data_IF_993120675838
#
_entry.id   IF_993120675838
#
_cell.length_a   1.000
_cell.length_b   1.000
_cell.length_c   1.000
_cell.angle_alpha   90.00
_cell.angle_beta   90.00
_cell.angle_gamma   90.00
#
_symmetry.space_group_name_H-M   'P 1'
#
loop_
_entity.id
_entity.type
_entity.pdbx_description
1 polymer ?
#
# COMPACT_ATOMS: atom_id res chain seq x y z
N UNK A 1 -0.95 -11.69 -11.14
CA UNK A 1 -1.23 -10.28 -10.21
C UNK A 1 -1.16 -9.89 -9.01
N UNK A 2 -0.52 -8.82 -8.30
CA UNK A 2 -1.16 -8.94 -6.72
C UNK A 2 -1.18 -7.76 -6.45
N UNK A 3 -2.02 -7.65 -5.79
CA UNK A 3 -3.14 -6.06 -5.48
C UNK A 3 -2.21 -5.53 -4.35
N UNK A 4 -1.57 -4.29 -4.92
CA UNK A 4 -0.87 -3.69 -3.58
C UNK A 4 -1.89 -2.64 -2.92
N UNK A 5 -1.87 -2.37 -1.73
CA UNK A 5 -2.60 -1.52 -0.45
C UNK A 5 -1.71 -0.03 -0.67
N UNK A 6 -1.70 1.08 -1.04
CA UNK A 6 -1.17 2.22 -0.94
C UNK A 6 -1.16 2.67 0.45
N UNK A 7 -1.58 2.15 1.56
CA UNK A 7 -1.09 2.33 3.05
C UNK A 7 0.11 1.90 3.33
N UNK A 8 0.37 1.37 2.80
CA UNK A 8 1.86 0.49 3.33
C UNK A 8 2.88 1.37 2.20
N UNK A 9 2.77 2.34 1.42
CA UNK A 9 3.55 3.44 0.80
C UNK A 9 3.39 5.15 1.43
N UNK A 10 2.73 5.06 2.70
CA UNK A 10 2.18 6.59 3.50
C UNK A 10 2.83 6.17 4.49
N UNK A 11 2.81 7.40 5.68
CA UNK A 11 2.90 7.44 7.17
C UNK A 11 1.27 6.39 7.55
N UNK A 12 1.61 6.14 8.65
CA UNK A 12 0.40 5.14 9.55
C UNK A 12 -0.60 6.45 9.24
N UNK A 13 -1.94 6.57 9.82
CA UNK A 13 -2.53 7.87 10.47
C UNK A 13 -2.66 8.59 9.28
N UNK A 14 -2.18 8.42 8.06
CA UNK A 14 -2.10 9.66 6.56
C UNK A 14 -3.62 9.29 6.00
N UNK A 15 -4.10 10.42 6.28
CA UNK A 15 -6.22 10.75 5.70
C UNK A 15 -5.58 10.59 3.91
N UNK A 16 -6.53 10.11 3.41
CA UNK A 16 -6.71 10.31 2.22
C UNK A 16 -6.66 11.64 1.48
N UNK A 17 -7.12 12.76 1.87
CA UNK A 17 -7.05 14.16 2.05
C UNK A 17 -6.09 15.08 2.02
N UNK A 18 -5.32 14.37 3.42
CA UNK A 18 -3.62 14.36 3.54
C UNK A 18 -2.98 14.60 2.50
N UNK A 19 -2.75 13.06 1.84
CA UNK A 19 -2.31 12.21 1.13
C UNK A 19 -2.06 13.23 -0.17
N UNK A 20 -3.85 13.39 -1.03
CA UNK A 20 -3.64 14.56 -1.97
C UNK A 20 -2.99 16.04 -1.54
N UNK A 21 -3.33 16.71 -0.77
CA UNK A 21 -2.78 17.81 -0.24
C UNK A 21 -1.23 17.65 -0.42
N UNK A 22 -0.47 16.72 0.05
CA UNK A 22 0.88 16.80 0.08
C UNK A 22 1.45 16.28 -1.31
N UNK A 23 0.84 15.83 -2.01
CA UNK A 23 1.05 15.70 -3.18
C UNK A 23 0.58 16.80 -4.64
N UNK A 24 -0.09 17.39 -3.98
CA UNK A 24 -1.20 18.00 -5.50
C UNK A 24 -1.34 19.50 -4.80
N UNK A 25 -1.25 19.76 -3.66
CA UNK A 25 -1.39 20.81 -3.22
C UNK A 25 -3.24 20.94 -2.86
N UNK A 26 -3.56 22.17 -1.73
CA UNK A 26 -4.90 22.42 -1.18
C UNK A 26 -5.55 22.76 -2.40
N UNK A 27 -7.73 22.35 -2.87
CA UNK A 27 -7.66 23.01 -3.19
C UNK A 27 -8.15 24.36 -3.19
N UNK A 28 -8.30 25.35 -4.03
CA UNK A 28 -8.13 26.86 -3.77
C UNK A 28 -9.01 27.75 -4.23
N UNK A 29 -9.95 27.07 -4.23
CA UNK A 29 -11.64 27.39 -4.89
C UNK A 29 -12.12 27.91 -3.37
N UNK A 30 -12.35 29.39 -3.67
CA UNK A 30 -13.33 29.89 -2.43
C UNK A 30 -14.96 29.95 -2.40
N UNK A 31 -15.41 29.28 -3.45
CA UNK A 31 -16.50 29.15 -3.63
C UNK A 31 -16.56 27.36 -3.98
N UNK A 32 -16.93 26.89 -2.94
CA UNK A 32 -17.17 25.38 -2.43
C UNK A 32 -18.40 24.77 -3.65
N UNK A 33 -19.60 25.81 -3.57
CA UNK A 33 -20.74 25.36 -4.36
C UNK A 33 -20.58 24.80 -5.89
N UNK A 34 -19.62 25.93 -6.34
CA UNK A 34 -19.15 26.00 -7.80
C UNK A 34 -17.88 25.39 -7.96
N UNK A 35 -17.12 24.71 -7.20
CA UNK A 35 -15.44 24.31 -7.25
C UNK A 35 -15.91 23.59 -8.26
N UNK A 36 -15.13 23.48 -9.08
CA UNK A 36 -14.62 22.42 -9.89
C UNK A 36 -13.32 21.74 -10.44
N UNK A 37 -12.41 21.90 -9.06
CA UNK A 37 -10.79 21.67 -9.06
C UNK A 37 -10.64 19.96 -9.40
N UNK A 38 -11.23 19.12 -8.49
CA UNK A 38 -11.41 18.03 -8.69
C UNK A 38 -10.37 17.36 -7.48
N UNK A 39 -10.37 18.28 -6.26
CA UNK A 39 -9.61 17.86 -5.08
C UNK A 39 -10.84 18.07 -4.38
N UNK A 40 -11.88 18.36 -4.38
CA UNK A 40 -13.36 18.95 -3.43
C UNK A 40 -14.23 17.55 -3.04
N UNK A 41 -14.89 17.12 -2.01
CA UNK A 41 -15.79 16.08 -2.28
C UNK A 41 -16.92 15.95 -2.94
N UNK A 42 -17.01 14.61 -2.99
CA UNK A 42 -18.21 14.60 -4.41
C UNK A 42 -19.56 14.62 -3.21
N UNK A 43 -20.46 14.21 -3.82
CA UNK A 43 -21.61 13.90 -3.29
C UNK A 43 -22.83 13.00 -3.79
N UNK A 44 -22.85 11.66 -3.00
CA UNK A 44 -23.75 10.60 -4.20
C UNK A 44 -24.79 9.95 -2.92
N UNK A 45 -25.74 9.76 -3.54
CA UNK A 45 -27.17 9.09 -2.95
C UNK A 45 -26.96 7.77 -2.68
N UNK A 46 -25.91 7.18 -1.96
CA UNK A 46 -26.05 5.76 -1.79
C UNK A 46 -26.90 4.89 -1.68
N UNK A 47 -27.63 5.24 -0.40
CA UNK A 47 -29.33 4.45 -0.01
C UNK A 47 -30.21 4.68 -1.33
N UNK A 48 -30.19 5.05 -1.98
CA UNK A 48 -31.14 5.31 -3.23
C UNK A 48 -31.10 4.76 -4.22
N UNK A 49 -30.15 4.29 -4.72
CA UNK A 49 -29.27 3.13 -5.52
C UNK A 49 -29.59 1.80 -5.54
N UNK A 50 -31.15 1.58 -5.15
CA UNK A 50 -31.36 0.11 -4.49
C UNK A 50 -31.13 -0.84 -6.16
N UNK A 51 -31.12 -0.76 -7.34
CA UNK A 51 -30.76 -1.68 -8.42
C UNK A 51 -30.22 -0.72 -9.39
N UNK A 52 -30.06 -1.47 -10.70
CA UNK A 52 -28.93 -1.13 -11.39
C UNK A 52 -30.00 0.06 -12.43
N UNK A 53 -30.72 -0.47 -12.69
CA UNK A 53 -32.24 0.63 -13.63
C UNK A 53 -32.13 2.13 -12.79
N UNK A 54 -32.01 2.52 -11.51
CA UNK A 54 -32.44 3.69 -10.98
C UNK A 54 -31.12 4.65 -11.86
N UNK A 55 -29.71 3.74 -12.21
CA UNK A 55 -28.93 4.40 -13.12
C UNK A 55 -29.32 5.12 -13.82
N UNK A 56 -30.19 4.96 -14.83
CA UNK A 56 -30.68 5.40 -16.18
C UNK A 56 -31.66 6.47 -15.50
N UNK A 57 -31.96 6.83 -14.57
CA UNK A 57 -33.29 7.54 -14.49
C UNK A 57 -32.13 8.99 -14.60
N UNK A 58 -32.99 9.73 -15.54
CA UNK A 58 -32.59 11.43 -16.14
C UNK A 58 -32.90 13.07 -15.48
N UNK A 59 -33.32 12.51 -13.68
CA UNK A 59 -33.25 13.70 -13.05
C UNK A 59 -32.49 13.24 -11.89
N UNK A 60 -32.29 14.46 -11.45
CA UNK A 60 -31.76 14.42 -10.44
C UNK A 60 -32.62 14.13 -9.13
N UNK A 61 -31.77 13.30 -8.34
CA UNK A 61 -32.59 12.83 -7.12
C UNK A 61 -33.12 14.01 -6.17
N UNK A 62 -34.28 13.27 -5.34
CA UNK A 62 -34.95 14.45 -4.64
C UNK A 62 -33.75 14.81 -3.10
N UNK A 63 -33.49 15.69 -2.61
CA UNK A 63 -32.99 16.14 -1.60
C UNK A 63 -32.93 14.98 -0.53
N UNK A 64 -33.71 14.17 0.03
CA UNK A 64 -34.17 13.32 0.88
C UNK A 64 -33.10 12.42 0.58
N UNK A 65 -33.08 11.74 -0.94
CA UNK A 65 -32.16 10.26 -1.31
C UNK A 65 -30.80 10.87 -0.84
N UNK A 66 -30.07 11.65 -0.77
CA UNK A 66 -28.86 11.58 -0.25
C UNK A 66 -28.78 12.17 1.27
N UNK A 67 -29.89 11.67 2.25
CA UNK A 67 -30.05 11.44 3.79
C UNK A 67 -28.80 10.42 3.38
N UNK A 68 -28.51 10.07 4.79
CA UNK A 68 -27.74 8.83 5.45
C UNK A 68 -28.78 8.03 6.48
N UNK A 69 -29.11 7.03 6.35
CA UNK A 69 -29.61 6.42 7.63
C UNK A 69 -28.71 6.07 8.10
N UNK A 70 -27.13 5.39 7.55
CA UNK A 70 -26.05 4.86 8.66
C UNK A 70 -26.13 6.03 9.69
N UNK A 71 -26.01 7.42 9.11
CA UNK A 71 -25.16 8.09 10.19
C UNK A 71 -26.56 9.07 11.28
N UNK A 72 -27.67 9.00 10.56
CA UNK A 72 -29.00 9.43 10.74
C UNK A 72 -28.48 11.35 10.45
N UNK A 73 -28.32 11.42 9.47
CA UNK A 73 -28.07 13.27 8.90
C UNK A 73 -28.32 13.42 7.20
N UNK A 74 -28.97 14.74 7.44
CA UNK A 74 -29.63 14.42 6.28
C UNK A 74 -28.35 15.99 6.18
N UNK A 75 -28.71 15.90 4.14
CA UNK A 75 -27.98 16.81 2.95
C UNK A 75 -27.97 18.16 3.65
N UNK A 76 -27.01 19.02 3.88
CA UNK A 76 -27.22 20.60 4.01
C UNK A 76 -28.21 21.38 2.18
N UNK A 77 -28.69 22.26 2.56
CA UNK A 77 -28.57 23.12 1.48
C UNK A 77 -28.03 23.57 0.50
N UNK A 78 -26.37 23.79 0.99
CA UNK A 78 -25.33 23.91 0.36
C UNK A 78 -25.07 22.97 -0.46
N UNK A 79 -24.86 21.81 0.06
CA UNK A 79 -24.80 20.90 -0.19
C UNK A 79 -24.92 19.76 -1.85
N UNK A 80 -26.93 20.19 -1.70
CA UNK A 80 -27.66 19.96 -2.66
C UNK A 80 -27.84 20.85 -3.49
N UNK A 81 -27.56 22.23 -3.44
CA UNK A 81 -26.77 23.09 -4.65
C UNK A 81 -25.92 22.69 -4.83
N UNK A 82 -24.79 22.52 -4.82
CA UNK A 82 -23.86 22.09 -5.62
C UNK A 82 -23.84 20.88 -6.24
N UNK A 83 -24.87 19.86 -6.60
CA UNK A 83 -25.17 18.88 -7.13
C UNK A 83 -25.89 19.23 -8.12
N UNK A 84 -26.80 20.37 -7.77
CA UNK A 84 -27.61 21.09 -8.71
C UNK A 84 -26.60 21.38 -9.82
N UNK A 85 -25.66 22.38 -9.51
CA UNK A 85 -24.48 22.88 -9.82
C UNK A 85 -24.10 22.25 -11.07
N UNK A 86 -22.87 20.83 -10.46
CA UNK A 86 -22.63 20.24 -10.80
C UNK A 86 -23.31 18.99 -12.12
N UNK A 87 -24.55 18.61 -12.06
CA UNK A 87 -25.46 18.32 -12.78
C UNK A 87 -25.71 18.95 -14.24
N UNK A 88 -25.83 20.44 -13.52
CA UNK A 88 -26.14 21.30 -14.86
C UNK A 88 -24.92 21.70 -15.52
N UNK A 89 -23.87 22.17 -15.06
CA UNK A 89 -22.52 22.02 -15.41
C UNK A 89 -21.84 21.25 -16.20
N UNK A 90 -21.92 19.86 -15.81
CA UNK A 90 -21.75 18.51 -16.78
C UNK A 90 -22.38 17.86 -17.65
N UNK A 91 -23.66 18.76 -17.95
CA UNK A 91 -24.77 18.43 -18.71
C UNK A 91 -24.71 17.19 -18.47
N UNK A 92 -25.51 16.49 -17.46
CA UNK A 92 -24.91 15.47 -16.78
C UNK A 92 -26.55 14.32 -17.38
N UNK A 93 -27.00 13.56 -18.27
CA UNK A 93 -28.17 13.08 -18.52
C UNK A 93 -28.77 12.15 -17.85
N UNK A 94 -28.22 11.61 -16.86
CA UNK A 94 -28.61 10.24 -15.76
C UNK A 94 -27.81 10.14 -14.70
N UNK A 95 -28.38 9.36 -13.36
CA UNK A 95 -27.35 9.35 -12.27
C UNK A 95 -26.11 8.38 -12.95
N UNK A 96 -26.39 7.56 -13.77
CA UNK A 96 -24.70 7.01 -14.13
C UNK A 96 -23.80 8.20 -14.63
N UNK A 97 -24.20 9.67 -14.95
CA UNK A 97 -23.43 10.42 -15.57
C UNK A 97 -22.60 11.14 -13.52
N UNK A 98 -23.36 11.31 -12.98
CA UNK A 98 -22.92 11.03 -11.33
C UNK A 98 -22.64 10.81 -10.81
N UNK A 99 -22.75 9.46 -10.90
CA UNK A 99 -21.79 8.38 -10.46
C UNK A 99 -20.19 8.31 -10.83
N UNK A 100 -20.52 8.44 -12.76
CA UNK A 100 -19.06 8.80 -12.85
C UNK A 100 -17.97 9.94 -12.61
N UNK A 101 -18.97 10.51 -12.40
CA UNK A 101 -18.16 12.10 -11.87
C UNK A 101 -17.89 12.31 -10.65
N UNK A 102 -18.57 11.55 -9.53
CA UNK A 102 -18.50 11.18 -8.55
C UNK A 102 -16.97 10.15 -8.45
N UNK A 103 -17.01 8.73 -8.74
CA UNK A 103 -15.76 8.62 -8.75
C UNK A 103 -14.52 8.94 -9.22
N UNK A 104 -14.85 9.73 -10.42
CA UNK A 104 -13.48 10.12 -10.94
C UNK A 104 -13.57 11.26 -10.03
N UNK A 105 -13.73 11.92 -8.63
CA UNK A 105 -13.90 12.82 -7.90
C UNK A 105 -12.10 12.14 -6.93
N UNK A 106 -12.36 11.29 -6.86
CA UNK A 106 -11.54 10.33 -6.33
C UNK A 106 -10.19 9.56 -6.73
N UNK A 107 -10.79 8.94 -8.17
CA UNK A 107 -9.62 8.17 -9.18
C UNK A 107 -8.65 8.95 -9.60
N UNK A 108 -8.88 9.97 -10.49
CA UNK A 108 -8.22 11.08 -11.20
C UNK A 108 -7.14 11.63 -10.30
N UNK A 109 -7.62 12.26 -8.78
CA UNK A 109 -5.84 13.09 -7.93
C UNK A 109 -5.72 12.06 -7.54
N UNK A 110 -6.01 10.60 -7.32
CA UNK A 110 -5.30 9.76 -6.42
C UNK A 110 -4.36 9.06 -7.45
N UNK A 111 -4.96 9.01 -8.68
CA UNK A 111 -3.85 8.94 -9.69
C UNK A 111 -2.48 9.50 -10.06
N UNK A 112 -3.24 10.96 -10.13
CA UNK A 112 -1.89 12.07 -9.88
C UNK A 112 -1.35 12.24 -8.92
N UNK A 113 -1.71 11.91 -7.79
CA UNK A 113 -0.52 11.83 -6.36
C UNK A 113 0.10 10.92 -6.37
N UNK A 114 -0.17 9.68 -7.29
CA UNK A 114 0.52 8.14 -7.01
C UNK A 114 1.72 8.35 -8.15
N UNK A 115 1.58 8.74 -8.90
CA UNK A 115 2.51 9.20 -10.21
C UNK A 115 3.52 10.01 -9.78
N UNK A 116 3.08 11.49 -9.15
CA UNK A 116 3.78 12.28 -8.23
C UNK A 116 4.86 11.87 -7.02
N UNK A 117 4.24 10.99 -6.46
CA UNK A 117 5.00 10.17 -5.12
C UNK A 117 5.92 9.51 -5.84
N UNK A 118 5.23 8.32 -7.23
CA UNK A 118 6.33 7.50 -7.68
C UNK A 118 7.83 8.32 -8.25
N UNK A 119 7.79 9.20 -8.76
CA UNK A 119 8.58 10.10 -9.33
C UNK A 119 9.78 10.41 -8.03
N UNK A 120 9.30 10.86 -7.14
CA UNK A 120 10.39 10.97 -5.45
C UNK A 120 11.25 9.58 -5.95
N UNK A 121 10.98 8.83 -6.16
CA UNK A 121 11.75 7.13 -6.08
C UNK A 121 12.22 7.35 -7.16
N UNK A 122 11.96 7.26 -8.47
CA UNK A 122 12.69 7.15 -9.75
C UNK A 122 13.72 7.63 -9.09
N UNK A 123 14.28 8.44 -8.52
CA UNK A 123 15.58 9.52 -8.81
C UNK A 123 16.56 9.00 -7.78
N UNK A 124 16.03 7.80 -7.16
CA UNK A 124 17.00 6.51 -6.62
C UNK A 124 17.20 5.56 -7.70
N UNK A 125 16.43 5.50 -8.79
CA UNK A 125 16.18 4.47 -10.00
C UNK A 125 15.37 3.48 -9.52
N UNK A 126 14.59 3.99 -8.65
CA UNK A 126 13.72 2.91 -8.14
C UNK A 126 12.28 3.41 -8.42
N UNK A 127 11.69 1.75 -8.85
CA UNK A 127 10.36 2.21 -9.30
C UNK A 127 9.35 1.81 -8.04
N UNK A 128 8.76 2.63 -7.36
CA UNK A 128 8.13 2.24 -6.46
C UNK A 128 7.46 1.19 -5.72
N UNK A 129 6.82 0.77 -6.79
CA UNK A 129 5.22 -0.66 -6.53
C UNK A 129 6.37 -1.73 -6.71
N UNK A 130 7.44 -1.77 -8.05
CA UNK A 130 7.56 -3.31 -7.90
C UNK A 130 9.40 -3.31 -6.65
N UNK A 131 10.17 -2.32 -7.11
CA UNK A 131 11.26 -2.51 -6.11
C UNK A 131 11.29 -2.43 -4.70
N UNK A 132 9.88 -2.43 -3.80
CA UNK A 132 9.22 -2.31 -2.55
C UNK A 132 7.93 -2.63 -2.35
N UNK A 133 7.67 -3.44 -1.50
CA UNK A 133 6.44 -3.58 -0.89
C UNK A 133 5.65 -2.43 0.34
N UNK A 134 6.68 -1.93 0.57
CA UNK A 134 6.46 -0.49 1.52
C UNK A 134 7.19 0.76 1.50
N UNK A 135 6.79 1.39 2.09
CA UNK A 135 7.55 2.59 2.01
C UNK A 135 9.00 2.39 3.04
N UNK A 136 8.61 1.66 4.07
CA UNK A 136 10.21 0.89 5.16
C UNK A 136 10.99 -0.03 4.01
N UNK A 137 10.68 -0.93 2.98
CA UNK A 137 11.54 -1.26 1.90
C UNK A 137 12.05 -0.41 0.87
N UNK A 138 11.69 0.90 0.56
CA UNK A 138 12.22 1.80 -0.42
C UNK A 138 13.03 2.23 0.07
N UNK A 139 12.53 3.17 1.37
CA UNK A 139 13.33 3.74 2.16
C UNK A 139 14.86 2.87 2.83
N UNK A 140 14.78 1.56 3.07
CA UNK A 140 15.89 0.85 3.07
C UNK A 140 16.74 0.47 1.85
N UNK A 141 16.02 0.54 0.71
CA UNK A 141 17.04 0.29 -0.94
C UNK A 141 17.58 1.61 -0.59
N UNK A 142 17.05 2.77 -0.61
CA UNK A 142 17.47 4.38 -0.66
C UNK A 142 18.72 4.47 0.36
N UNK A 143 18.88 3.68 1.36
CA UNK A 143 19.71 3.57 2.32
C UNK A 143 20.52 2.85 1.96
N UNK A 144 20.21 1.64 1.48
CA UNK A 144 21.22 0.82 0.56
C UNK A 144 22.30 1.47 -0.20
N UNK A 145 22.03 1.73 -1.35
CA UNK A 145 22.26 2.98 -2.12
C UNK A 145 22.97 4.33 -1.77
N UNK A 146 22.78 5.12 -0.53
CA UNK A 146 23.60 5.99 0.12
C UNK A 146 24.71 5.53 0.46
N UNK A 147 24.43 4.43 1.50
CA UNK A 147 25.34 4.28 2.31
C UNK A 147 26.51 3.84 2.61
N UNK A 148 26.21 2.74 1.00
CA UNK A 148 27.01 1.85 1.22
C UNK A 148 27.49 1.48 -1.04
N UNK A 149 27.39 2.72 -1.09
CA UNK A 149 28.51 2.96 -2.86
C UNK A 149 29.74 2.55 -2.42
N UNK A 150 30.22 2.35 -1.19
CA UNK A 150 31.70 2.34 -1.44
C UNK A 150 31.63 0.76 -0.71
N UNK A 151 30.45 -0.15 -0.56
CA UNK A 151 31.00 -1.50 0.54
C UNK A 151 31.31 -2.43 -0.62
N UNK A 152 32.43 -3.16 -0.42
CA UNK A 152 33.47 -3.94 -0.87
C UNK A 152 32.42 -5.12 -0.59
N UNK A 153 31.70 -6.16 -1.88
CA UNK A 153 30.37 -7.40 -1.81
C UNK A 153 31.08 -8.13 -0.92
N UNK A 154 30.97 -8.80 0.36
CA UNK A 154 31.99 -9.74 0.82
C UNK A 154 32.08 -11.03 -0.32
N UNK A 155 33.67 -11.55 -0.50
CA UNK A 155 33.64 -12.29 -1.79
C UNK A 155 33.24 -13.10 -2.11
N UNK A 156 32.42 -13.67 -3.03
CA UNK A 156 31.35 -14.63 -3.36
C UNK A 156 31.96 -16.24 -3.68
N UNK A 157 33.48 -16.29 -3.07
CA UNK A 157 34.23 -17.29 -2.53
C UNK A 157 33.36 -18.07 -1.56
N UNK A 158 32.56 -19.58 -1.88
CA UNK A 158 32.19 -20.35 -0.72
C UNK A 158 33.46 -20.56 0.71
N UNK A 159 32.59 -19.76 1.70
CA UNK A 159 33.01 -20.02 2.84
C UNK A 159 33.99 -21.84 2.66
N UNK A 160 34.70 -21.82 3.83
CA UNK A 160 35.53 -23.24 3.55
C UNK A 160 34.41 -23.95 4.35
N UNK A 161 33.62 -25.23 3.86
CA UNK A 161 32.91 -26.13 4.56
C UNK A 161 33.67 -26.27 6.33
N UNK A 162 32.44 -26.17 6.94
CA UNK A 162 32.54 -25.97 8.49
C UNK A 162 32.71 -27.72 8.86
N UNK A 163 33.67 -28.26 9.57
CA UNK A 163 34.92 -29.22 10.15
C UNK A 163 34.63 -29.32 11.83
N UNK A 164 33.87 -30.37 11.84
CA UNK A 164 33.94 -30.57 13.47
C UNK A 164 35.22 -30.56 13.77
N UNK A 165 35.81 -29.84 15.17
CA UNK A 165 36.94 -29.91 15.51
C UNK A 165 37.24 -31.01 16.59
N UNK A 166 37.97 -32.19 16.44
CA UNK A 166 38.24 -33.24 17.06
C UNK A 166 38.81 -32.99 18.39
N UNK A 167 39.07 -31.71 19.17
CA UNK A 167 39.26 -31.56 20.24
C UNK A 167 37.59 -31.56 20.81
N UNK A 168 36.54 -30.74 20.24
CA UNK A 168 35.50 -30.83 20.63
C UNK A 168 34.52 -32.16 20.75
N UNK A 169 34.62 -33.02 19.88
CA UNK A 169 33.89 -34.30 19.88
C UNK A 169 35.01 -35.14 21.35
N UNK A 170 35.74 -35.12 21.85
CA UNK A 170 36.59 -35.37 22.66
C UNK A 170 36.02 -35.01 24.21
N UNK A 171 35.60 -33.63 24.00
CA UNK A 171 34.19 -33.02 25.00
C UNK A 171 33.35 -33.97 24.99
N UNK A 172 32.94 -33.90 23.60
CA UNK A 172 31.19 -34.04 23.65
C UNK A 172 31.32 -36.05 24.72
N UNK A 173 32.15 -37.05 24.37
CA UNK A 173 32.50 -37.87 24.67
C UNK A 173 32.87 -38.05 26.20
N UNK A 174 33.50 -36.90 26.67
CA UNK A 174 33.83 -36.88 28.16
C UNK A 174 32.41 -36.53 28.65
N UNK A 175 31.60 -35.70 28.31
CA UNK A 175 29.91 -35.35 28.94
C UNK A 175 29.18 -36.86 28.56
N UNK A 176 29.05 -37.45 27.58
CA UNK A 176 28.32 -38.69 27.47
C UNK A 176 28.89 -39.96 28.60
N UNK A 177 29.85 -40.09 28.65
CA UNK A 177 30.14 -40.79 29.94
C UNK A 177 30.65 -40.26 31.48
N UNK A 178 30.38 -39.32 31.56
CA UNK A 178 30.02 -38.47 33.12
C UNK A 178 28.25 -38.42 32.65
N UNK A 179 27.57 -38.27 32.02
CA UNK A 179 26.25 -39.05 31.66
C UNK A 179 25.78 -39.96 31.96
N UNK A 180 26.40 -40.78 31.99
CA UNK A 180 26.43 -42.44 31.49
C UNK A 180 25.06 -42.39 30.13
N UNK A 181 25.35 -41.83 29.45
CA UNK A 181 24.28 -42.02 27.80
C UNK A 181 25.09 -42.97 26.89
N UNK A 182 24.29 -44.01 26.73
CA UNK A 182 24.83 -45.21 25.68
C UNK A 182 25.40 -44.59 24.11
N UNK A 183 25.08 -43.60 24.08
CA UNK A 183 25.35 -42.77 22.66
C UNK A 183 26.58 -42.71 22.33
N UNK A 184 26.97 -43.58 21.00
CA UNK A 184 28.65 -43.54 20.48
C UNK A 184 28.54 -42.61 18.80
N UNK A 185 28.81 -41.54 19.79
CA UNK A 185 28.50 -40.56 17.94
C UNK A 185 30.08 -40.36 17.64
N UNK A 186 30.41 -40.84 16.50
CA UNK A 186 31.58 -40.84 15.46
C UNK A 186 31.44 -39.60 14.39
N UNK A 187 33.43 -39.06 14.89
CA UNK A 187 33.45 -38.42 13.40
C UNK A 187 32.52 -38.15 12.13
N UNK A 188 32.84 -39.70 11.51
CA UNK A 188 32.14 -40.21 10.39
C UNK A 188 30.59 -40.36 10.33
N UNK A 189 29.64 -40.27 11.44
CA UNK A 189 28.46 -40.26 12.03
C UNK A 189 27.57 -38.86 11.29
N UNK A 190 28.94 -38.01 12.24
CA UNK A 190 28.50 -36.47 12.64
C UNK A 190 29.13 -35.82 10.78
N UNK A 191 29.43 -36.30 10.41
CA UNK A 191 29.82 -36.36 8.88
C UNK A 191 28.75 -36.14 7.70
N UNK A 192 28.72 -37.63 8.04
CA UNK A 192 27.59 -37.84 7.21
C UNK A 192 26.12 -37.14 7.51
N UNK A 193 25.82 -36.81 8.83
CA UNK A 193 24.41 -35.75 9.09
C UNK A 193 24.32 -34.50 8.27
N UNK A 194 25.74 -33.82 8.54
CA UNK A 194 26.19 -32.25 7.81
C UNK A 194 26.01 -32.57 6.44
N UNK A 195 26.37 -33.70 5.72
CA UNK A 195 25.84 -34.02 4.54
C UNK A 195 24.42 -34.18 3.75
N UNK A 196 23.60 -34.91 4.50
CA UNK A 196 22.03 -35.21 4.37
C UNK A 196 21.74 -33.39 4.58
N UNK A 197 21.99 -32.40 5.84
CA UNK A 197 21.62 -31.62 5.73
C UNK A 197 21.94 -30.81 4.92
N UNK A 198 22.84 -30.92 3.57
CA UNK A 198 23.02 -29.92 2.52
C UNK A 198 22.23 -30.35 1.22
N UNK A 199 21.33 -31.13 1.69
CA UNK A 199 20.25 -31.90 -0.21
C UNK A 199 19.19 -31.70 0.39
N UNK A 200 18.61 -31.25 1.47
CA UNK A 200 17.33 -30.71 2.12
C UNK A 200 17.11 -29.10 2.13
#
# INVERSE_FOLDING_TARGET
MKMLDISNYVPAGTSYSKYLSTYLGDCKCDDKIRCVCGLGKGIFPYEYITAFNVLSQTTIPPKSAFDSELRGTSISDADYKRVQFVWEHYDMKSIKDLLIWYNNLDVVPFIKAIKAQRELFKRFDLDMFTDGVSLPGLSEKVMYQTCFNNLQFPSKKPAKAFSFPAKRMSGYKAQDTEAKREFNMTIKHLNDLARKQKQG
#
